data_IF_265104916381
#
_entry.id   IF_265104916381
#
_cell.length_a   1.000
_cell.length_b   1.000
_cell.length_c   1.000
_cell.angle_alpha   90.00
_cell.angle_beta   90.00
_cell.angle_gamma   90.00
#
_symmetry.space_group_name_H-M   'P 1'
#
loop_
_entity.id
_entity.type
_entity.pdbx_description
1 polymer ?
#
# COMPACT_ATOMS: atom_id res chain seq x y z
N UNK A 1 -35.79 4.73 8.54
CA UNK A 1 -35.39 3.76 9.39
C UNK A 1 -34.26 3.17 8.35
N UNK A 2 -33.10 3.27 8.16
CA UNK A 2 -32.35 2.53 7.32
C UNK A 2 -31.66 1.53 8.32
N UNK A 3 -32.42 0.13 8.53
CA UNK A 3 -32.12 -0.72 9.19
C UNK A 3 -30.54 -1.29 9.50
N UNK A 4 -30.40 -2.11 9.96
CA UNK A 4 -28.87 -3.05 10.28
C UNK A 4 -28.67 -3.53 8.91
N UNK A 5 -29.70 -4.52 7.97
CA UNK A 5 -29.51 -4.67 6.59
C UNK A 5 -28.71 -3.94 5.67
N UNK A 6 -29.50 -3.03 5.72
CA UNK A 6 -28.28 -1.53 4.47
C UNK A 6 -27.19 -1.43 5.02
N UNK A 7 -26.59 -1.20 6.40
CA UNK A 7 -25.36 -1.31 7.28
C UNK A 7 -24.19 -2.61 6.68
N UNK A 8 -25.24 -3.89 6.98
CA UNK A 8 -24.45 -5.70 6.95
C UNK A 8 -23.80 -5.34 5.20
N UNK A 9 -25.00 -4.72 4.38
CA UNK A 9 -24.67 -4.90 2.82
C UNK A 9 -23.37 -3.86 2.29
N UNK A 10 -23.52 -2.74 3.31
CA UNK A 10 -21.91 -1.93 3.08
C UNK A 10 -21.13 -2.03 3.41
N UNK A 11 -20.96 -3.19 4.14
CA UNK A 11 -19.82 -3.34 5.05
C UNK A 11 -19.10 -5.18 4.25
N UNK A 12 -19.76 -5.19 3.11
CA UNK A 12 -19.43 -6.60 2.61
C UNK A 12 -20.73 -7.73 2.98
N UNK A 13 -21.35 -7.48 3.91
CA UNK A 13 -22.36 -8.11 3.83
C UNK A 13 -21.74 -9.89 4.27
N UNK A 14 -22.77 -11.37 3.92
CA UNK A 14 -21.97 -11.85 3.85
C UNK A 14 -20.79 -12.58 3.55
N UNK A 15 -20.17 -11.95 2.52
CA UNK A 15 -18.44 -11.98 2.28
C UNK A 15 -17.41 -11.49 3.61
N UNK A 16 -18.21 -10.65 4.25
CA UNK A 16 -17.37 -10.39 5.46
C UNK A 16 -17.42 -11.21 6.21
N UNK A 17 -18.49 -11.91 6.73
CA UNK A 17 -18.62 -13.12 7.65
C UNK A 17 -17.80 -14.23 7.21
N UNK A 18 -17.78 -14.36 6.07
CA UNK A 18 -17.22 -15.41 5.98
C UNK A 18 -15.29 -15.33 5.48
N UNK A 19 -15.31 -14.41 5.43
CA UNK A 19 -13.58 -13.84 5.58
C UNK A 19 -13.10 -14.24 6.95
N UNK A 20 -13.85 -13.67 7.43
CA UNK A 20 -13.32 -13.71 9.15
C UNK A 20 -14.09 -14.85 9.91
N UNK A 21 -14.53 -15.84 9.14
CA UNK A 21 -14.81 -17.30 9.24
C UNK A 21 -13.52 -18.35 9.21
N UNK A 22 -12.86 -17.29 7.88
CA UNK A 22 -11.63 -18.32 7.31
C UNK A 22 -10.34 -17.94 7.77
N UNK A 23 -10.42 -16.96 8.35
CA UNK A 23 -9.68 -16.23 9.43
C UNK A 23 -10.03 -16.31 10.52
N UNK A 24 -10.46 -17.46 10.95
CA UNK A 24 -11.06 -17.92 12.51
C UNK A 24 -10.98 -16.92 13.64
N UNK A 25 -11.54 -15.50 12.85
CA UNK A 25 -11.48 -14.25 13.83
C UNK A 25 -13.29 -14.13 13.71
N UNK A 26 -14.26 -14.63 13.73
CA UNK A 26 -15.60 -14.36 13.39
C UNK A 26 -16.39 -14.10 14.82
N UNK A 27 -15.48 -15.65 15.80
CA UNK A 27 -16.22 -15.16 17.45
C UNK A 27 -16.37 -14.13 17.91
N UNK A 28 -15.11 -13.24 17.87
CA UNK A 28 -14.30 -12.13 18.18
C UNK A 28 -14.87 -11.10 17.77
N UNK A 29 -15.01 -10.82 16.01
CA UNK A 29 -15.76 -10.28 15.40
C UNK A 29 -17.33 -10.26 16.26
N UNK A 30 -18.13 -11.09 16.00
CA UNK A 30 -19.40 -11.24 16.36
C UNK A 30 -19.38 -10.55 17.79
N UNK A 31 -18.67 -11.21 18.77
CA UNK A 31 -18.37 -10.77 20.04
C UNK A 31 -18.59 -8.92 20.19
N UNK A 32 -17.82 -8.49 19.50
CA UNK A 32 -17.33 -6.87 19.41
C UNK A 32 -18.29 -6.64 19.08
N UNK A 33 -19.01 -6.97 18.05
CA UNK A 33 -20.51 -5.92 17.40
C UNK A 33 -21.15 -6.17 18.54
N UNK A 34 -21.26 -7.24 19.40
CA UNK A 34 -22.77 -7.44 20.48
C UNK A 34 -22.64 -6.18 21.51
N UNK A 35 -20.76 -6.02 21.15
CA UNK A 35 -20.79 -5.15 22.90
C UNK A 35 -20.94 -4.07 22.70
N UNK A 36 -20.44 -3.50 21.19
CA UNK A 36 -20.01 -2.14 20.84
C UNK A 36 -20.95 -1.14 20.09
N UNK A 37 -21.86 -2.00 19.43
CA UNK A 37 -23.03 -1.91 18.61
C UNK A 37 -22.58 -1.98 16.83
N UNK A 38 -23.28 -1.31 16.00
CA UNK A 38 -23.32 -1.06 14.74
C UNK A 38 -22.77 0.05 14.24
N UNK A 39 -22.47 1.27 14.98
CA UNK A 39 -22.41 2.42 14.72
C UNK A 39 -20.75 2.43 13.77
N UNK A 40 -21.12 3.57 12.67
CA UNK A 40 -19.56 3.39 12.25
C UNK A 40 -17.92 3.53 12.97
N UNK A 41 -18.31 4.20 14.37
CA UNK A 41 -17.09 4.18 15.39
C UNK A 41 -16.77 2.85 15.58
N UNK A 42 -18.17 2.31 16.22
CA UNK A 42 -17.87 0.71 16.45
C UNK A 42 -17.50 -0.40 16.05
N UNK A 43 -17.69 -0.05 14.40
CA UNK A 43 -17.15 -1.21 13.55
C UNK A 43 -16.10 -0.37 13.26
N UNK A 44 -15.40 0.53 13.64
CA UNK A 44 -13.93 0.34 13.01
C UNK A 44 -13.74 -0.13 14.40
N UNK A 45 -13.78 0.53 15.56
CA UNK A 45 -12.82 -0.35 16.59
C UNK A 45 -12.95 -2.04 16.57
N UNK A 46 -14.04 -2.52 15.86
CA UNK A 46 -14.15 -4.20 15.34
C UNK A 46 -12.89 -4.21 14.76
N UNK A 47 -13.19 -3.40 13.45
CA UNK A 47 -11.92 -3.54 12.68
C UNK A 47 -10.45 -3.87 12.66
N UNK A 48 -9.99 -2.90 13.61
CA UNK A 48 -9.34 -2.87 14.61
C UNK A 48 -8.71 -3.70 15.14
N UNK A 49 -9.60 -4.28 16.03
CA UNK A 49 -9.93 -5.79 17.17
C UNK A 49 -9.63 -6.49 16.39
N UNK A 50 -10.04 -6.78 14.65
CA UNK A 50 -9.89 -7.98 13.85
C UNK A 50 -8.53 -8.34 13.51
N UNK A 51 -8.11 -7.16 13.10
CA UNK A 51 -6.85 -6.68 12.33
C UNK A 51 -5.47 -6.84 13.39
N UNK A 52 -5.62 -6.55 14.63
CA UNK A 52 -4.83 -7.08 15.98
C UNK A 52 -4.65 -8.53 15.96
N UNK A 53 -5.90 -9.43 15.92
CA UNK A 53 -6.19 -10.84 16.22
C UNK A 53 -5.49 -11.44 14.91
N UNK A 54 -5.48 -10.76 13.72
CA UNK A 54 -4.90 -11.91 12.35
C UNK A 54 -3.54 -11.21 12.30
N UNK A 55 -2.70 -9.75 12.46
CA UNK A 55 -1.24 -9.92 13.48
C UNK A 55 -0.77 -10.89 14.36
N UNK A 56 -1.52 -11.00 15.40
CA UNK A 56 -1.07 -11.79 16.50
C UNK A 56 -1.24 -13.42 15.77
N UNK A 57 -1.93 -13.69 15.10
CA UNK A 57 -1.80 -14.94 14.50
C UNK A 57 -0.92 -15.17 13.52
N UNK A 58 -0.84 -13.79 12.77
CA UNK A 58 0.56 -14.32 11.22
C UNK A 58 2.17 -13.77 12.57
N UNK A 59 2.01 -13.50 13.46
CA UNK A 59 3.15 -13.28 14.30
C UNK A 59 3.64 -14.90 14.75
N UNK A 60 2.54 -15.35 15.50
CA UNK A 60 2.48 -17.00 16.02
C UNK A 60 3.13 -17.63 14.96
N UNK A 61 2.72 -17.57 13.63
CA UNK A 61 3.12 -18.70 12.81
C UNK A 61 4.21 -18.16 12.04
N UNK A 62 4.70 -17.04 11.28
CA UNK A 62 5.47 -16.22 11.17
C UNK A 62 6.69 -16.29 11.21
N UNK A 63 6.88 -15.82 12.88
CA UNK A 63 8.12 -15.53 13.79
C UNK A 63 9.41 -16.62 13.08
N UNK A 64 8.92 -17.23 12.98
CA UNK A 64 10.16 -18.85 13.24
C UNK A 64 10.92 -18.50 11.68
N UNK A 65 10.13 -17.94 10.71
CA UNK A 65 10.47 -17.70 9.36
C UNK A 65 11.60 -16.43 9.42
N UNK A 66 11.45 -15.61 9.80
CA UNK A 66 11.38 -14.48 10.25
C UNK A 66 12.69 -14.81 11.23
N UNK A 67 13.20 -15.40 12.32
CA UNK A 67 14.00 -15.94 12.68
C UNK A 67 14.73 -16.49 12.35
N UNK A 68 14.75 -17.18 10.83
CA UNK A 68 15.14 -17.83 10.29
C UNK A 68 16.26 -16.62 9.23
N UNK A 69 15.23 -16.00 8.67
CA UNK A 69 15.64 -14.57 7.98
C UNK A 69 17.18 -13.98 8.58
N UNK A 70 17.05 -13.84 9.78
CA UNK A 70 18.04 -13.11 9.84
C UNK A 70 19.06 -13.84 10.50
N UNK A 71 19.32 -14.97 10.87
CA UNK A 71 20.32 -15.92 10.76
C UNK A 71 21.37 -15.76 9.42
N UNK A 72 19.90 -16.08 8.15
CA UNK A 72 20.47 -16.12 6.92
C UNK A 72 21.39 -14.52 6.39
N UNK A 73 20.38 -13.50 6.98
CA UNK A 73 21.20 -12.35 6.81
C UNK A 73 22.21 -11.89 7.84
N UNK A 74 21.77 -12.50 8.85
CA UNK A 74 23.72 -12.55 9.48
C UNK A 74 25.04 -12.85 9.01
N UNK A 75 24.61 -14.27 8.64
CA UNK A 75 25.51 -14.93 7.50
C UNK A 75 26.22 -14.35 5.80
N UNK A 76 25.48 -12.97 6.00
CA UNK A 76 25.82 -12.32 4.65
C UNK A 76 25.56 -13.37 3.26
N UNK A 77 24.33 -14.14 3.32
CA UNK A 77 23.70 -14.60 2.38
C UNK A 77 22.86 -13.16 1.29
N UNK A 78 22.50 -12.17 1.77
CA UNK A 78 21.30 -11.62 1.24
C UNK A 78 22.38 -10.00 0.98
N UNK A 79 23.96 -10.01 1.22
CA UNK A 79 24.89 -9.32 0.43
C UNK A 79 24.16 -8.92 -1.00
N UNK A 80 23.97 -7.97 -1.31
CA UNK A 80 23.75 -7.96 -2.92
C UNK A 80 24.89 -6.72 -3.58
N UNK A 81 25.35 -6.41 -4.62
CA UNK A 81 25.35 -5.54 -5.63
C UNK A 81 24.42 -4.14 -5.64
N UNK A 82 24.26 -2.88 -5.11
CA UNK A 82 23.82 -2.60 -5.06
C UNK A 82 24.07 -1.69 -6.72
N UNK A 83 22.67 -2.06 -7.27
CA UNK A 83 22.60 -1.84 -8.78
C UNK A 83 22.39 -0.05 -8.63
N UNK A 84 23.01 1.27 -8.40
CA UNK A 84 23.39 2.30 -8.15
C UNK A 84 22.87 2.81 -9.16
N UNK A 85 21.34 2.78 -9.72
CA UNK A 85 20.60 3.03 -10.68
C UNK A 85 18.78 4.34 -9.52
N UNK A 86 19.14 5.21 -9.57
CA UNK A 86 17.56 5.76 -8.88
C UNK A 86 16.41 5.28 -10.23
N UNK A 87 15.53 4.92 -9.73
CA UNK A 87 14.55 4.17 -10.59
C UNK A 87 12.93 4.60 -9.52
N UNK A 88 11.85 4.71 -10.48
CA UNK A 88 10.73 5.42 -9.43
C UNK A 88 9.64 3.95 -10.49
N UNK A 89 9.49 3.07 -9.86
CA UNK A 89 8.51 1.97 -10.20
C UNK A 89 6.85 2.45 -10.01
N UNK A 90 6.12 2.21 -11.49
CA UNK A 90 5.07 2.18 -11.58
C UNK A 90 4.31 1.69 -11.94
N UNK A 91 2.99 0.63 -11.88
CA UNK A 91 2.33 -0.67 -11.92
C UNK A 91 1.38 -0.32 -12.69
N UNK A 92 0.98 -0.53 -13.99
CA UNK A 92 -0.78 -0.63 -14.41
C UNK A 92 -0.80 -2.16 -15.47
N UNK A 93 -1.55 -2.89 -15.33
CA UNK A 93 -0.83 -4.46 -16.01
C UNK A 93 -1.48 -4.42 -16.96
N UNK A 94 -2.29 -3.69 -17.33
CA UNK A 94 -3.09 -3.49 -18.59
C UNK A 94 -2.44 -2.81 -19.88
N UNK A 95 -1.15 -1.80 -19.02
CA UNK A 95 -0.45 -0.24 -19.74
C UNK A 95 -1.13 0.65 -19.50
N UNK A 96 -0.46 1.96 -19.64
CA UNK A 96 -1.30 3.10 -19.08
C UNK A 96 -2.21 4.09 -20.29
N UNK A 97 -2.11 3.24 -21.48
CA UNK A 97 -2.43 3.76 -22.81
C UNK A 97 -4.20 3.13 -22.51
N UNK A 98 -3.90 1.62 -21.72
CA UNK A 98 -5.58 1.34 -21.26
C UNK A 98 -6.11 2.11 -19.64
N UNK A 99 -5.30 2.51 -19.07
CA UNK A 99 -5.83 2.97 -17.67
C UNK A 99 -6.70 4.40 -17.85
N UNK A 100 -7.72 4.42 -17.30
CA UNK A 100 -8.53 5.72 -16.52
C UNK A 100 -7.85 7.28 -16.87
N UNK A 101 -8.62 7.95 -17.65
CA UNK A 101 -8.04 9.23 -18.18
C UNK A 101 -7.26 10.17 -16.63
N UNK A 102 -7.70 9.89 -15.36
CA UNK A 102 -7.24 10.53 -14.26
C UNK A 102 -5.72 9.64 -14.28
N UNK A 103 -5.64 8.68 -14.29
CA UNK A 103 -4.43 7.46 -14.30
C UNK A 103 -3.87 7.72 -14.90
N UNK A 104 -3.58 7.82 -16.28
CA UNK A 104 -2.95 8.39 -17.42
C UNK A 104 -1.57 9.93 -16.29
N UNK A 105 -3.28 10.87 -16.46
CA UNK A 105 -2.43 11.97 -15.97
C UNK A 105 -1.42 11.90 -14.65
N UNK A 106 -2.04 10.80 -13.75
CA UNK A 106 -1.13 11.10 -12.73
C UNK A 106 0.42 10.08 -13.03
N UNK A 107 0.08 9.87 -13.86
CA UNK A 107 1.49 8.96 -14.74
C UNK A 107 2.10 10.13 -15.35
N UNK A 108 1.66 11.18 -16.37
CA UNK A 108 2.67 12.27 -16.64
C UNK A 108 3.22 12.98 -15.99
N UNK A 109 2.00 13.29 -14.41
CA UNK A 109 3.11 14.29 -14.04
C UNK A 109 4.09 13.55 -13.60
N UNK A 110 4.19 12.68 -12.71
CA UNK A 110 5.47 11.91 -12.43
C UNK A 110 6.67 11.81 -13.01
N UNK A 111 6.08 11.68 -15.02
CA UNK A 111 7.26 12.08 -16.00
C UNK A 111 7.71 13.18 -16.30
N UNK A 112 6.98 14.07 -15.81
CA UNK A 112 7.12 15.55 -16.19
C UNK A 112 7.99 16.49 -14.68
N UNK A 113 7.44 15.98 -13.13
CA UNK A 113 8.33 16.24 -12.21
C UNK A 113 9.40 15.69 -11.40
N UNK A 114 9.97 13.86 -12.14
CA UNK A 114 10.79 13.44 -11.67
C UNK A 114 11.57 13.35 -12.82
N UNK A 115 12.45 14.15 -12.92
CA UNK A 115 13.70 13.98 -13.99
C UNK A 115 15.40 13.35 -13.63
N UNK A 116 15.17 13.11 -12.48
CA UNK A 116 16.44 13.01 -11.75
C UNK A 116 16.82 11.37 -11.76
N UNK A 117 15.84 10.90 -12.32
CA UNK A 117 15.83 9.37 -12.05
C UNK A 117 14.80 8.59 -13.33
N UNK A 118 15.29 7.62 -13.63
CA UNK A 118 14.28 6.68 -14.85
C UNK A 118 12.89 6.26 -13.82
N UNK A 119 11.97 6.64 -14.63
CA UNK A 119 10.86 5.97 -14.31
C UNK A 119 10.59 4.35 -15.11
N UNK A 120 9.85 3.69 -14.61
CA UNK A 120 9.82 2.35 -14.80
C UNK A 120 8.66 2.02 -14.82
N UNK A 121 7.78 2.01 -16.38
CA UNK A 121 6.04 1.51 -16.38
C UNK A 121 6.34 -0.21 -16.56
N UNK A 122 6.01 -0.91 -15.16
CA UNK A 122 5.04 -2.64 -15.42
C UNK A 122 3.72 -2.50 -15.82
N UNK A 123 3.92 -3.63 -16.83
CA UNK A 123 2.69 -3.77 -17.29
C UNK A 123 3.11 -5.68 -17.17
N UNK A 124 1.52 -6.06 -17.95
CA UNK A 124 1.72 -7.58 -17.87
C UNK A 124 2.71 -8.24 -18.78
N UNK A 125 2.96 -7.60 -19.94
CA UNK A 125 4.06 -7.51 -21.03
C UNK A 125 5.54 -7.71 -21.10
N UNK A 126 5.68 -6.65 -19.84
CA UNK A 126 7.52 -6.85 -19.36
C UNK A 126 7.58 -7.00 -18.04
N UNK A 127 6.89 -7.39 -17.22
CA UNK A 127 7.12 -7.65 -15.99
C UNK A 127 8.21 -8.84 -15.57
N UNK A 128 7.88 -9.75 -16.13
CA UNK A 128 9.03 -10.99 -16.07
C UNK A 128 10.31 -10.53 -16.97
N UNK A 129 10.62 -9.24 -17.18
CA UNK A 129 11.97 -8.79 -17.35
C UNK A 129 12.59 -8.02 -16.16
N UNK A 130 11.65 -7.88 -15.20
CA UNK A 130 12.21 -7.05 -13.88
C UNK A 130 12.20 -8.33 -12.99
N UNK A 131 10.78 -9.33 -12.97
CA UNK A 131 11.17 -9.80 -11.81
C UNK A 131 10.55 -10.99 -12.44
N UNK A 132 10.94 -12.35 -11.88
CA UNK A 132 10.94 -13.67 -12.10
C UNK A 132 10.49 -14.12 -10.49
N UNK A 133 9.32 -14.58 -10.87
CA UNK A 133 8.43 -15.09 -9.17
C UNK A 133 8.40 -16.45 -9.42
N UNK A 134 9.00 -17.41 -7.80
CA UNK A 134 8.64 -18.30 -7.63
C UNK A 134 7.49 -19.44 -8.91
N UNK A 135 7.89 -20.53 -9.40
CA UNK A 135 6.24 -20.95 -9.68
C UNK A 135 5.36 -21.49 -8.83
N UNK A 136 5.11 -21.55 -7.82
CA UNK A 136 3.98 -21.15 -6.95
C UNK A 136 3.13 -20.26 -6.55
N UNK A 137 4.20 -19.17 -7.30
CA UNK A 137 3.50 -17.44 -6.94
C UNK A 137 2.68 -17.15 -8.49
N UNK A 138 3.69 -17.31 -9.89
CA UNK A 138 3.05 -17.26 -10.98
C UNK A 138 1.63 -18.13 -10.89
N UNK A 139 1.79 -19.56 -10.85
CA UNK A 139 0.88 -20.81 -10.86
C UNK A 139 -0.71 -20.07 -10.08
N UNK A 140 -0.48 -19.34 -9.15
CA UNK A 140 -1.27 -18.79 -7.83
C UNK A 140 -2.25 -17.65 -8.59
N UNK A 141 -1.50 -17.03 -9.38
CA UNK A 141 -1.74 -15.42 -10.01
C UNK A 141 -2.32 -15.39 -11.39
N UNK A 142 -1.50 -16.93 -12.04
CA UNK A 142 -2.72 -17.14 -13.63
C UNK A 142 -3.91 -18.18 -13.03
N UNK A 143 -4.04 -18.41 -12.14
CA UNK A 143 -5.06 -18.68 -11.79
C UNK A 143 -6.09 -18.43 -10.85
N UNK A 144 -5.91 -16.66 -10.96
CA UNK A 144 -6.69 -15.89 -10.12
C UNK A 144 -6.79 -15.95 -8.48
N UNK A 145 -5.51 -17.05 -7.91
CA UNK A 145 -5.98 -17.08 -6.60
C UNK A 145 -5.39 -16.21 -5.66
N UNK A 146 -4.32 -15.87 -6.23
CA UNK A 146 -3.66 -13.96 -5.79
C UNK A 146 -4.31 -13.56 -7.01
N UNK A 147 -4.92 -12.11 -6.36
CA UNK A 147 -5.34 -11.25 -7.42
C UNK A 147 -4.45 -10.25 -7.68
N UNK A 148 -5.12 -9.71 -9.04
CA UNK A 148 -3.82 -8.26 -10.08
C UNK A 148 -3.38 -7.22 -8.37
N UNK A 149 -4.28 -6.77 -7.37
CA UNK A 149 -4.04 -6.42 -6.24
C UNK A 149 -2.88 -6.68 -5.28
N UNK A 150 -2.88 -8.35 -4.64
CA UNK A 150 -2.02 -8.67 -3.87
C UNK A 150 -0.34 -8.53 -4.77
N UNK A 151 -1.12 -9.55 -5.94
CA UNK A 151 0.40 -9.30 -7.07
C UNK A 151 0.79 -8.35 -7.38
N UNK A 152 0.19 -7.16 -7.21
CA UNK A 152 1.26 -5.96 -7.05
C UNK A 152 1.84 -6.10 -6.24
N UNK A 153 1.44 -6.03 -4.73
CA UNK A 153 2.06 -6.20 -3.57
C UNK A 153 3.16 -6.59 -3.75
N UNK A 154 3.49 -7.93 -4.39
CA UNK A 154 4.70 -8.86 -4.42
C UNK A 154 5.29 -8.09 -5.23
N UNK A 155 4.33 -8.02 -5.96
CA UNK A 155 5.85 -7.41 -7.10
C UNK A 155 6.56 -5.74 -6.67
N UNK A 156 6.31 -4.90 -6.02
CA UNK A 156 6.36 -4.09 -5.36
C UNK A 156 7.71 -4.15 -4.16
N UNK A 157 7.72 -5.12 -3.74
CA UNK A 157 8.80 -4.98 -2.52
C UNK A 157 9.43 -6.14 -3.32
N UNK A 158 8.93 -7.13 -4.21
CA UNK A 158 10.26 -7.59 -5.01
C UNK A 158 11.30 -6.40 -5.97
N UNK A 159 10.68 -5.64 -6.64
CA UNK A 159 11.67 -4.44 -7.11
C UNK A 159 12.27 -3.48 -6.34
N UNK A 160 11.63 -3.58 -4.94
CA UNK A 160 12.15 -2.85 -4.65
C UNK A 160 13.37 -3.61 -3.88
N UNK A 161 13.55 -4.66 -3.11
CA UNK A 161 14.52 -5.82 -3.07
C UNK A 161 15.72 -5.21 -4.39
N UNK A 162 15.39 -5.96 -5.44
CA UNK A 162 16.54 -6.29 -6.04
C UNK A 162 17.14 -4.88 -6.75
N UNK A 163 16.81 -3.97 -6.81
CA UNK A 163 16.60 -3.08 -7.68
C UNK A 163 16.96 -1.65 -6.92
N UNK A 164 16.00 -1.58 -5.62
CA UNK A 164 15.78 0.02 -4.89
C UNK A 164 14.77 0.76 -5.51
N UNK A 165 15.38 1.89 -5.54
CA UNK A 165 14.01 3.28 -5.73
C UNK A 165 13.20 3.48 -5.27
N UNK A 166 11.91 3.67 -5.94
CA UNK A 166 10.94 4.66 -5.18
C UNK A 166 9.78 3.70 -5.87
N UNK A 167 8.74 3.03 -5.38
CA UNK A 167 7.49 2.58 -6.23
C UNK A 167 6.36 4.00 -5.54
N UNK A 168 5.67 4.34 -6.82
CA UNK A 168 4.58 5.18 -6.65
C UNK A 168 3.55 4.20 -7.49
N UNK A 169 2.16 4.33 -6.52
CA UNK A 169 1.11 3.73 -7.00
C UNK A 169 1.20 4.76 -8.34
N UNK A 170 0.29 3.96 -9.50
CA UNK A 170 -0.19 5.10 -10.57
C UNK A 170 -1.50 5.99 -10.51
N UNK A 171 -1.84 6.03 -9.38
CA UNK A 171 -2.84 6.73 -9.13
C UNK A 171 -2.88 8.18 -8.52
N UNK A 172 -0.88 8.20 -8.07
CA UNK A 172 -0.45 9.36 -7.28
C UNK A 172 -0.32 10.16 -8.47
N UNK A 173 -0.89 11.36 -8.20
CA UNK A 173 -0.56 12.45 -8.60
C UNK A 173 0.95 13.36 -8.46
N UNK A 174 1.60 14.07 -8.96
CA UNK A 174 2.81 14.71 -8.71
C UNK A 174 2.15 16.49 -8.88
N UNK A 175 2.73 17.06 -7.93
CA UNK A 175 3.06 18.53 -8.23
C UNK A 175 4.15 19.24 -8.20
N UNK A 176 5.45 18.71 -8.35
CA UNK A 176 6.59 18.68 -8.25
C UNK A 176 7.09 19.67 -7.10
N UNK A 177 7.83 20.81 -7.35
CA UNK A 177 8.44 21.66 -6.58
C UNK A 177 9.62 21.19 -6.06
N UNK A 178 9.74 21.14 -4.43
CA UNK A 178 10.87 20.86 -4.05
C UNK A 178 10.91 19.47 -3.43
N UNK A 179 11.13 18.48 -4.12
CA UNK A 179 10.66 16.91 -3.46
C UNK A 179 11.95 16.82 -2.50
N UNK A 180 11.27 16.97 -1.01
CA UNK A 180 11.71 16.23 -0.08
C UNK A 180 13.16 14.74 -0.35
N UNK A 181 14.26 14.85 -0.47
CA UNK A 181 15.37 14.07 -0.74
C UNK A 181 14.82 12.77 0.46
N UNK A 182 14.14 12.78 1.53
CA UNK A 182 13.80 11.56 2.35
C UNK A 182 12.58 10.38 1.92
N UNK A 183 12.28 11.36 0.84
CA UNK A 183 10.90 10.67 -0.02
C UNK A 183 11.04 9.48 -0.88
N UNK A 184 12.57 10.08 -1.75
CA UNK A 184 13.40 9.65 -2.81
C UNK A 184 14.50 8.99 -2.69
N UNK A 185 15.50 9.03 -1.46
CA UNK A 185 17.09 9.01 -1.41
C UNK A 185 16.99 8.68 -0.16
N UNK A 186 15.83 8.23 0.34
CA UNK A 186 16.12 6.98 2.12
C UNK A 186 16.73 5.96 1.94
N UNK A 187 17.67 5.56 2.90
CA UNK A 187 17.88 4.07 2.90
C UNK A 187 15.99 3.33 3.10
N UNK A 188 14.70 3.66 3.77
CA UNK A 188 13.92 3.51 3.38
C UNK A 188 12.95 4.59 3.98
N UNK A 189 11.53 4.82 2.94
CA UNK A 189 10.77 5.54 3.49
C UNK A 189 9.51 5.05 2.91
N UNK A 190 8.26 5.23 3.70
CA UNK A 190 6.75 5.26 3.97
C UNK A 190 5.92 5.85 4.15
N UNK A 191 5.03 6.09 3.55
CA UNK A 191 4.36 7.06 4.80
C UNK A 191 3.25 6.56 5.43
N UNK A 192 2.88 6.59 6.73
CA UNK A 192 2.93 6.60 7.83
C UNK A 192 1.61 6.89 8.64
N UNK A 193 0.69 6.64 9.43
CA UNK A 193 0.08 6.99 10.71
C UNK A 193 0.43 7.35 11.61
N UNK A 194 0.72 8.69 12.17
CA UNK A 194 1.02 9.23 13.52
C UNK A 194 0.18 9.30 14.84
N UNK A 195 1.11 9.48 15.74
CA UNK A 195 0.43 10.18 17.13
C UNK A 195 -0.52 10.92 16.72
N UNK A 196 -1.98 10.99 17.42
CA UNK A 196 -2.50 9.59 17.95
C UNK A 196 -2.96 8.56 17.61
N UNK A 197 -3.08 8.32 16.07
CA UNK A 197 -3.90 7.67 16.22
C UNK A 197 -3.35 6.22 15.44
N UNK A 198 -1.32 6.57 15.39
CA UNK A 198 -0.57 5.73 15.68
C UNK A 198 -1.23 4.22 16.25
N UNK A 199 -1.16 4.89 17.87
CA UNK A 199 -1.59 3.91 18.90
C UNK A 199 -2.75 3.21 19.20
N UNK A 200 -3.88 3.68 18.28
CA UNK A 200 -4.74 2.47 18.28
C UNK A 200 -5.04 1.51 16.75
N UNK A 201 -3.82 2.17 16.09
CA UNK A 201 -4.37 1.86 14.74
C UNK A 201 -2.93 0.38 14.68
N UNK A 202 -3.55 -0.59 13.91
CA UNK A 202 -2.58 -1.96 13.78
C UNK A 202 -1.81 -1.96 12.38
N UNK A 203 -2.38 -1.46 11.60
CA UNK A 203 -1.66 -1.17 10.10
C UNK A 203 -1.03 0.08 9.75
N UNK A 204 -0.28 0.81 10.58
CA UNK A 204 0.64 1.94 10.55
C UNK A 204 1.30 2.45 9.43
N UNK A 205 1.00 1.55 8.24
CA UNK A 205 1.65 2.56 6.71
C UNK A 205 1.02 2.28 6.09
N UNK A 206 1.17 3.41 4.96
CA UNK A 206 0.44 3.41 3.45
C UNK A 206 1.28 3.05 2.44
N UNK A 207 1.09 1.44 1.57
CA UNK A 207 2.37 1.17 0.85
C UNK A 207 2.31 1.67 -0.74
N UNK A 208 1.32 2.59 -0.83
CA UNK A 208 0.72 2.94 -2.08
C UNK A 208 2.28 4.14 -2.46
N UNK A 209 3.11 4.31 -2.09
CA UNK A 209 4.50 5.12 -2.09
C UNK A 209 5.27 4.74 -1.38
N UNK A 210 6.47 3.92 -1.66
CA UNK A 210 7.73 3.12 -0.68
C UNK A 210 8.99 3.49 -1.33
N UNK A 211 9.77 3.74 -0.83
CA UNK A 211 11.16 4.54 -1.25
C UNK A 211 12.07 2.81 -0.47
N UNK A 212 13.49 2.30 -0.83
CA UNK A 212 14.10 1.39 -0.19
C UNK A 212 15.71 1.59 -1.06
N UNK A 213 16.57 1.22 -0.42
CA UNK A 213 17.69 1.03 -1.48
C UNK A 213 17.82 -0.55 -1.87
N UNK A 214 18.28 -1.08 -2.71
CA UNK A 214 18.35 -2.43 -2.97
C UNK A 214 18.85 -2.99 -1.54
N UNK A 215 18.52 -4.18 -1.64
CA UNK A 215 18.74 -5.52 -0.29
C UNK A 215 18.14 -4.64 0.82
N UNK A 216 17.32 -3.56 1.31
CA UNK A 216 16.93 -3.25 2.28
C UNK A 216 16.48 -4.56 3.07
N UNK A 217 16.90 -4.24 4.44
CA UNK A 217 16.81 -6.02 5.62
C UNK A 217 15.51 -5.86 5.64
N UNK A 218 14.57 -4.58 5.90
CA UNK A 218 13.04 -4.23 6.35
C UNK A 218 12.00 -4.87 5.29
N UNK A 219 12.53 -4.72 3.70
CA UNK A 219 12.21 -4.76 2.60
C UNK A 219 11.94 -6.42 2.60
N UNK A 220 13.09 -6.53 2.70
CA UNK A 220 13.50 -8.32 2.17
C UNK A 220 12.89 -9.22 3.29
N UNK A 221 12.78 -8.89 4.16
CA UNK A 221 12.19 -9.94 5.22
C UNK A 221 10.55 -9.71 5.21
N UNK A 222 10.48 -8.69 5.02
CA UNK A 222 8.78 -8.71 4.49
C UNK A 222 8.20 -9.53 2.78
N UNK A 223 9.41 -9.65 2.06
CA UNK A 223 8.90 -10.36 1.05
C UNK A 223 9.40 -11.76 1.14
N UNK A 224 10.15 -12.25 2.29
CA UNK A 224 10.35 -13.36 2.66
C UNK A 224 9.08 -14.07 3.20
N UNK A 225 8.68 -13.02 4.34
CA UNK A 225 7.29 -13.42 4.84
C UNK A 225 6.25 -13.66 4.04
N UNK A 226 6.20 -12.95 3.49
CA UNK A 226 4.66 -12.93 2.10
C UNK A 226 5.28 -13.91 0.59
N UNK A 227 6.33 -14.37 0.54
CA UNK A 227 6.70 -15.65 -0.65
C UNK A 227 6.08 -16.46 0.43
N UNK A 228 6.94 -16.80 1.71
CA UNK A 228 6.60 -17.66 2.31
C UNK A 228 5.07 -18.53 2.51
N UNK A 229 4.30 -16.70 2.75
CA UNK A 229 2.60 -16.80 2.87
C UNK A 229 2.08 -17.65 1.59
N UNK A 230 2.52 -17.08 0.40
CA UNK A 230 1.95 -17.90 -0.78
C UNK A 230 2.41 -19.01 -0.93
N UNK A 231 3.21 -19.76 -0.54
CA UNK A 231 3.95 -20.86 -0.58
C UNK A 231 2.72 -21.81 0.11
N UNK A 232 2.24 -21.86 1.65
CA UNK A 232 1.48 -22.70 2.61
C UNK A 232 0.03 -22.46 2.05
N UNK A 233 -0.24 -21.47 1.40
CA UNK A 233 -1.67 -20.57 1.28
C UNK A 233 -2.09 -20.17 -0.07
N UNK A 234 -3.48 -20.73 -0.62
CA UNK A 234 -4.18 -20.42 -1.45
C UNK A 234 -5.31 -19.61 -1.22
N UNK A 235 -5.54 -19.27 0.03
CA UNK A 235 -6.31 -18.11 0.05
C UNK A 235 -5.52 -16.86 0.89
N UNK A 236 -5.99 -15.67 1.02
CA UNK A 236 -5.93 -14.32 1.20
C UNK A 236 -6.04 -14.20 2.75
N UNK A 237 -5.53 -14.09 4.16
CA UNK A 237 -6.21 -14.31 5.27
C UNK A 237 -6.82 -12.71 5.90
N UNK A 238 -6.00 -11.87 4.95
CA UNK A 238 -6.68 -10.39 5.12
C UNK A 238 -6.06 -9.67 4.01
N UNK A 239 -7.09 -8.85 3.43
CA UNK A 239 -6.75 -8.01 2.62
C UNK A 239 -5.20 -6.92 2.73
N UNK A 240 -5.13 -6.29 3.93
CA UNK A 240 -3.75 -5.76 3.96
C UNK A 240 -2.48 -7.14 4.81
N UNK A 241 -2.34 -8.01 3.68
CA UNK A 241 -1.44 -8.84 4.54
C UNK A 241 -0.02 -8.40 4.61
N UNK A 242 0.27 -7.93 3.32
CA UNK A 242 1.53 -6.52 3.19
C UNK A 242 1.56 -5.57 4.31
N UNK A 243 0.64 -5.14 4.77
CA UNK A 243 0.49 -4.55 6.28
C UNK A 243 1.01 -5.12 7.01
N UNK A 244 0.23 -5.52 7.47
CA UNK A 244 0.64 -7.09 8.89
C UNK A 244 2.09 -7.63 8.67
N UNK A 245 2.45 -7.76 7.45
CA UNK A 245 3.96 -8.42 7.26
C UNK A 245 5.12 -6.66 8.07
N UNK A 246 4.92 -5.86 7.29
CA UNK A 246 5.33 -4.70 7.53
C UNK A 246 5.31 -4.58 9.42
N UNK A 247 3.75 -4.45 10.12
CA UNK A 247 3.76 -3.95 11.25
C UNK A 247 4.32 -5.26 11.92
N UNK A 248 4.66 -6.44 11.34
CA UNK A 248 5.15 -7.57 12.83
C UNK A 248 6.87 -6.64 12.40
N UNK A 249 7.63 -7.22 10.92
CA UNK A 249 8.96 -6.67 10.51
C UNK A 249 9.38 -4.78 11.00
N UNK A 250 8.41 -3.96 11.63
CA UNK A 250 8.43 -2.86 12.10
C UNK A 250 8.97 -3.04 13.51
N UNK A 251 7.96 -3.76 14.10
CA UNK A 251 8.03 -4.37 15.70
C UNK A 251 9.30 -5.19 16.08
N UNK A 252 9.92 -6.09 15.04
CA UNK A 252 11.01 -6.71 15.21
C UNK A 252 12.07 -5.88 15.61
N UNK A 253 12.55 -4.96 14.40
CA UNK A 253 13.44 -4.30 13.37
C UNK A 253 13.30 -2.60 13.80
N UNK A 254 13.29 -2.57 15.67
CA UNK A 254 12.59 -1.21 16.20
C UNK A 254 13.66 -0.09 15.40
N UNK A 255 15.38 -0.65 15.81
CA UNK A 255 16.13 0.40 15.52
C UNK A 255 16.23 0.79 13.98
N UNK A 256 15.90 -0.22 13.14
CA UNK A 256 15.85 0.53 11.96
C UNK A 256 14.30 1.20 11.29
N UNK A 257 13.65 1.15 11.78
CA UNK A 257 12.00 1.65 11.89
C UNK A 257 12.38 2.71 12.63
N UNK A 258 13.15 2.99 13.42
CA UNK A 258 13.56 4.51 14.26
C UNK A 258 13.83 5.73 13.28
N UNK A 259 14.91 5.49 12.32
CA UNK A 259 15.77 5.39 11.03
C UNK A 259 14.60 6.18 9.98
N UNK A 260 13.57 5.95 9.71
CA UNK A 260 12.51 6.06 9.47
C UNK A 260 11.91 7.33 9.57
N UNK A 261 11.81 8.73 8.56
CA UNK A 261 11.67 10.20 8.54
C UNK A 261 9.70 9.97 8.94
N UNK A 262 9.45 10.72 10.02
CA UNK A 262 8.04 10.20 10.13
C UNK A 262 7.26 11.31 9.33
N UNK A 263 6.34 10.80 8.54
CA UNK A 263 5.19 11.63 7.61
C UNK A 263 3.92 10.97 7.26
N UNK A 264 2.73 11.80 7.72
CA UNK A 264 1.33 11.17 7.55
C UNK A 264 1.06 11.20 6.57
N UNK A 265 0.99 9.94 6.15
CA UNK A 265 -0.28 9.45 5.18
C UNK A 265 -1.73 10.00 5.26
N UNK A 266 -1.94 10.91 5.83
CA UNK A 266 -3.21 11.68 6.03
C UNK A 266 -3.27 12.79 4.92
N UNK A 267 -2.23 13.55 4.66
CA UNK A 267 -1.34 14.67 4.17
C UNK A 267 -1.67 14.61 2.34
N UNK A 268 -1.18 13.10 2.15
CA UNK A 268 -1.58 12.84 0.65
C UNK A 268 -3.19 12.81 0.28
N UNK A 269 -4.08 12.45 0.90
CA UNK A 269 -5.16 12.41 0.63
C UNK A 269 -6.17 13.45 0.78
N UNK A 270 -5.45 15.03 0.86
CA UNK A 270 -6.71 16.07 1.22
C UNK A 270 -7.38 16.45 -0.25
N UNK A 271 -6.53 16.05 -1.43
CA UNK A 271 -6.44 16.22 -2.35
C UNK A 271 -7.81 15.70 -2.84
N UNK A 272 -7.52 14.27 -2.99
CA UNK A 272 -8.72 13.60 -3.25
C UNK A 272 -9.72 13.41 -2.31
N UNK A 273 -10.01 13.92 -1.20
CA UNK A 273 -10.84 14.34 -0.63
C UNK A 273 -11.90 15.53 -1.07
N UNK A 274 -11.34 16.15 -1.67
CA UNK A 274 -11.86 17.46 -1.98
C UNK A 274 -11.99 18.06 -3.51
N UNK A 275 -11.74 16.84 -3.94
CA UNK A 275 -11.38 16.42 -5.19
C UNK A 275 -12.69 17.31 -6.53
N UNK A 276 -13.65 17.04 -6.19
CA UNK A 276 -14.98 17.61 -6.71
C UNK A 276 -15.60 18.48 -6.02
N UNK A 277 -14.58 19.38 -4.39
CA UNK A 277 -15.20 20.59 -4.31
C UNK A 277 -14.81 21.66 -5.09
N UNK A 278 -15.52 22.84 -5.19
CA UNK A 278 -15.26 23.86 -5.72
C UNK A 278 -13.73 24.77 -5.82
N UNK A 279 -12.95 24.86 -6.94
CA UNK A 279 -11.69 25.09 -6.79
C UNK A 279 -11.31 25.81 -5.88
N UNK A 280 -10.38 25.87 -4.95
CA UNK A 280 -9.40 27.10 -3.90
C UNK A 280 -8.37 27.54 -4.60
N UNK A 281 -7.57 28.22 -4.94
CA UNK A 281 -6.32 28.39 -5.84
C UNK A 281 -5.45 28.02 -4.50
N UNK A 282 -5.99 29.31 -3.17
CA UNK A 282 -4.49 28.95 -2.22
C UNK A 282 -5.13 27.74 -1.36
N UNK A 283 -5.75 27.43 -1.58
CA UNK A 283 -5.62 25.71 -0.83
C UNK A 283 -4.66 24.52 -1.41
N UNK A 284 -4.67 24.75 -3.29
CA UNK A 284 -4.08 24.25 -3.99
C UNK A 284 -2.43 24.20 -3.86
N UNK A 285 -2.25 26.12 -3.56
CA UNK A 285 -0.84 26.30 -2.99
C UNK A 285 -0.41 25.60 -2.06
N UNK A 286 -1.34 25.84 -0.77
CA UNK A 286 -0.68 25.33 0.20
C UNK A 286 -0.50 23.45 0.26
N UNK A 287 -1.52 22.65 -0.42
CA UNK A 287 -1.22 21.78 -0.44
C UNK A 287 -0.41 21.04 -1.41
N UNK A 288 0.47 21.42 -2.38
CA UNK A 288 1.66 21.63 -2.89
C UNK A 288 2.80 21.76 -2.10
N UNK A 289 3.05 23.16 -1.48
CA UNK A 289 4.10 22.99 -0.24
C UNK A 289 4.06 22.42 0.77
N UNK A 290 2.39 21.70 0.92
CA UNK A 290 3.36 20.65 2.35
C UNK A 290 3.05 19.39 1.83
N UNK A 291 2.91 19.09 0.80
CA UNK A 291 3.46 17.52 0.20
C UNK A 291 3.95 17.70 -1.32
N UNK A 292 4.39 17.31 -2.15
CA UNK A 292 4.44 17.09 -3.62
C UNK A 292 3.73 15.37 -3.91
N UNK A 293 3.21 14.78 -3.46
CA UNK A 293 2.47 13.56 -4.32
C UNK A 293 1.27 13.38 -3.25
N UNK A 294 0.52 13.20 -4.07
CA UNK A 294 -1.48 13.48 -3.90
C UNK A 294 -2.03 12.19 -3.97
N UNK A 295 -2.38 11.33 -2.93
CA UNK A 295 -2.83 10.00 -3.34
C UNK A 295 -4.27 9.93 -3.97
N UNK A 296 -4.54 9.50 -5.28
CA UNK A 296 -6.15 9.90 -5.62
C UNK A 296 -6.76 8.87 -5.86
N UNK A 297 -8.08 8.52 -6.81
CA UNK A 297 -9.01 7.13 -6.77
C UNK A 297 -9.56 7.60 -8.04
N UNK A 298 -9.79 6.81 -8.94
CA UNK A 298 -10.57 6.92 -10.07
C UNK A 298 -12.24 6.10 -10.16
N UNK A 299 -12.13 5.67 -9.32
CA UNK A 299 -13.42 4.81 -9.02
C UNK A 299 -14.84 5.97 -8.40
N UNK A 300 -14.93 6.50 -9.40
CA UNK A 300 -15.96 7.64 -9.10
C UNK A 300 -16.98 7.87 -10.79
N UNK A 301 -18.23 8.53 -9.99
CA UNK A 301 -19.29 8.28 -11.26
C UNK A 301 -19.11 9.52 -12.45
N UNK A 302 -19.12 9.42 -13.14
CA UNK A 302 -19.09 10.08 -14.64
C UNK A 302 -19.74 11.59 -14.05
N UNK A 303 -21.00 11.51 -13.37
CA UNK A 303 -21.50 12.97 -13.52
C UNK A 303 -20.65 13.86 -12.40
N UNK A 304 -19.89 12.91 -11.59
CA UNK A 304 -18.81 13.78 -10.51
C UNK A 304 -17.38 14.48 -11.53
N UNK A 305 -16.75 13.31 -12.09
CA UNK A 305 -15.95 13.76 -13.48
C UNK A 305 -16.04 15.13 -14.63
N UNK A 306 -17.93 15.29 -14.85
CA UNK A 306 -18.75 16.13 -15.37
C UNK A 306 -18.45 18.06 -14.85
N UNK A 307 -18.58 17.94 -13.18
CA UNK A 307 -18.61 19.23 -12.53
C UNK A 307 -17.63 20.17 -12.69
N UNK A 308 -18.26 21.41 -13.15
CA UNK A 308 -17.12 22.62 -13.52
C UNK A 308 -17.15 23.34 -12.39
N UNK A 309 -15.58 23.96 -12.57
CA UNK A 309 -15.00 24.56 -11.41
C UNK A 309 -14.70 24.25 -10.06
N UNK A 310 -14.68 22.96 -10.31
CA UNK A 310 -13.95 21.75 -9.21
C UNK A 310 -12.26 21.71 -9.15
N UNK A 311 -11.91 21.13 -8.13
CA UNK A 311 -10.21 21.14 -7.99
C UNK A 311 -10.33 19.71 -9.71
N UNK A 312 -11.14 18.90 -9.60
CA UNK A 312 -10.83 18.12 -10.87
C UNK A 312 -10.67 18.97 -12.20
N UNK A 313 -12.09 19.56 -12.51
CA UNK A 313 -11.78 20.14 -13.42
C UNK A 313 -10.92 21.06 -13.96
N UNK A 314 -10.35 22.27 -12.50
CA UNK A 314 -9.33 22.96 -13.33
C UNK A 314 -8.02 23.03 -13.20
N UNK A 315 -7.71 21.39 -12.47
CA UNK A 315 -6.48 20.60 -12.58
C UNK A 315 -6.02 19.71 -13.53
N UNK A 316 -7.25 18.89 -14.47
CA UNK A 316 -6.88 17.86 -15.05
C UNK A 316 -7.70 18.18 -16.30
N UNK A 317 -8.24 19.28 -16.67
CA UNK A 317 -9.04 19.87 -18.15
C UNK A 317 -8.74 21.15 -18.42
#
# INVERSE_FOLDING_TARGET
MNGLFSTFKKLGGWSLLNLWRKAGVLPYAVAQVCLTGVSRKSLEIVRLGVQQKILHKLRKRYLPVLEAFDEEWKSGQYATEQESCPRVWICWMQGIENAPKLVQDCYSSIQEHITDRKIVLITAKNRKEYVVFPDYIEQKYEAGIITHTHFSDLLRVALLVKYGGTWIDATVFCTGGTIPRYMLDSDFFVFQNLKPGADGHVLNISSWFMTACAGNKMVSAVRKLLYEYWRENDRLIDYFLLHHFFAMVADSYVDDWKKVVPFSNSVPHILLLRLFEPYNKECYEELKRICPFHKLAYKRTSEEFALKGTFYDVIFN
#
